data_IF_806688470823
#
_entry.id   IF_806688470823
#
_cell.length_a   1.000
_cell.length_b   1.000
_cell.length_c   1.000
_cell.angle_alpha   90.00
_cell.angle_beta   90.00
_cell.angle_gamma   90.00
#
_symmetry.space_group_name_H-M   'P 1'
#
loop_
_entity.id
_entity.type
_entity.pdbx_description
1 polymer ?
#
# COMPACT_ATOMS: atom_id res chain seq x y z
N UNK A 1 -13.67 -1.97 21.61
CA UNK A 1 -13.21 -2.74 20.05
C UNK A 1 -12.97 -1.71 19.39
N UNK A 2 -11.68 -2.26 18.69
CA UNK A 2 -11.43 -0.86 17.67
C UNK A 2 -12.02 -1.69 16.43
N UNK A 3 -12.76 -0.35 15.91
CA UNK A 3 -13.48 -0.91 14.68
C UNK A 3 -12.57 -0.85 13.60
N UNK A 4 -12.35 -1.59 12.82
CA UNK A 4 -11.78 -1.13 11.77
C UNK A 4 -12.15 -0.34 10.47
N UNK A 5 -11.89 1.01 10.11
CA UNK A 5 -11.99 1.78 8.95
C UNK A 5 -12.22 1.24 7.58
N UNK A 6 -11.30 0.29 7.06
CA UNK A 6 -11.24 -0.09 6.41
C UNK A 6 -10.38 -1.46 6.25
N UNK A 7 -10.33 -2.18 5.41
CA UNK A 7 -9.92 -3.93 5.08
C UNK A 7 -8.69 -4.40 3.84
N UNK A 8 -8.20 -4.73 4.36
CA UNK A 8 -7.22 -4.91 3.23
C UNK A 8 -7.46 -6.39 2.26
N UNK A 9 -7.98 -5.90 0.83
CA UNK A 9 -7.96 -7.33 0.34
C UNK A 9 -6.91 -7.74 -0.81
N UNK A 10 -6.42 -7.11 -1.20
CA UNK A 10 -5.23 -7.91 -2.14
C UNK A 10 -3.89 -6.53 -2.43
N UNK A 11 -2.67 -7.03 -2.84
CA UNK A 11 -2.21 -6.54 -3.38
C UNK A 11 -1.34 -7.50 -4.69
N UNK A 12 -1.38 -6.42 -5.99
CA UNK A 12 -1.33 -6.65 -7.11
C UNK A 12 -0.25 -5.88 -7.71
N UNK A 13 0.72 -6.55 -8.61
CA UNK A 13 1.66 -6.02 -9.37
C UNK A 13 1.38 -6.13 -10.83
N UNK A 14 1.83 -5.15 -11.65
CA UNK A 14 1.71 -4.57 -13.12
C UNK A 14 3.24 -4.01 -13.38
N UNK A 15 4.00 -5.02 -14.16
CA UNK A 15 5.29 -4.59 -14.69
C UNK A 15 4.99 -3.45 -15.66
N UNK A 16 5.85 -2.56 -15.82
CA UNK A 16 5.83 -1.46 -16.76
C UNK A 16 6.57 -1.94 -18.25
N UNK A 17 5.48 -1.38 -19.15
CA UNK A 17 6.13 -1.87 -20.66
C UNK A 17 7.12 -1.01 -21.16
N UNK A 18 8.12 -1.38 -21.69
CA UNK A 18 8.30 -2.95 -22.11
C UNK A 18 8.47 -3.67 -21.01
N UNK A 19 8.49 -4.58 -20.83
CA UNK A 19 8.82 -5.70 -19.66
C UNK A 19 10.25 -6.56 -20.07
N UNK A 20 11.56 -5.55 -19.30
CA UNK A 20 12.33 -6.19 -19.58
C UNK A 20 12.95 -6.77 -18.09
N UNK A 21 14.12 -7.47 -17.88
CA UNK A 21 15.02 -7.81 -16.55
C UNK A 21 15.34 -6.28 -15.71
N UNK A 22 14.47 -6.08 -14.64
CA UNK A 22 15.14 -5.14 -14.35
C UNK A 22 14.16 -3.56 -14.76
N UNK A 23 13.43 -3.52 -15.45
CA UNK A 23 11.81 -2.64 -15.80
C UNK A 23 10.86 -2.53 -14.00
N UNK A 24 11.03 -1.35 -13.84
CA UNK A 24 9.82 -1.20 -12.85
C UNK A 24 8.44 -1.71 -13.13
N UNK A 25 7.64 -1.31 -12.24
CA UNK A 25 6.03 -1.67 -12.30
C UNK A 25 5.54 -0.82 -11.38
N UNK A 26 4.53 -1.12 -11.37
CA UNK A 26 3.35 -0.67 -10.11
C UNK A 26 2.88 -1.44 -9.25
N UNK A 27 2.82 -1.20 -7.93
CA UNK A 27 1.82 -2.32 -6.77
C UNK A 27 0.50 -1.18 -7.05
N UNK A 28 -0.40 -2.23 -6.48
CA UNK A 28 -2.14 -1.72 -6.78
C UNK A 28 -2.06 -2.49 -5.36
N UNK A 29 -2.65 -1.24 -4.33
CA UNK A 29 -3.36 -1.65 -3.04
C UNK A 29 -4.64 -1.76 -3.07
N UNK A 30 -5.89 -2.67 -2.79
CA UNK A 30 -7.36 -2.33 -2.96
C UNK A 30 -7.34 -2.93 -1.32
N UNK A 31 -8.46 -1.49 -0.60
CA UNK A 31 -8.75 -1.35 0.55
C UNK A 31 -10.32 -1.81 0.19
N UNK A 32 -10.99 -2.06 1.12
CA UNK A 32 -12.71 -1.99 1.38
C UNK A 32 -12.58 -0.81 2.63
N UNK A 33 -14.25 0.09 2.20
CA UNK A 33 -14.36 0.99 3.52
C UNK A 33 -15.15 0.04 4.33
N UNK A 34 -15.18 -0.38 5.81
CA UNK A 34 -16.07 -1.06 6.68
C UNK A 34 -16.66 -0.61 7.26
N UNK A 35 -15.93 0.45 8.27
CA UNK A 35 -17.50 1.51 8.78
C UNK A 35 -16.53 3.19 8.75
N UNK A 36 -17.26 3.91 9.08
CA UNK A 36 -17.63 5.23 8.62
C UNK A 36 -16.12 5.73 9.85
N UNK A 37 -15.60 6.39 9.85
CA UNK A 37 -14.36 7.12 10.74
C UNK A 37 -13.28 7.63 9.83
N UNK A 38 -12.07 7.59 10.62
CA UNK A 38 -10.63 8.24 9.75
C UNK A 38 -9.85 7.12 10.09
N UNK A 39 -9.01 6.57 9.44
CA UNK A 39 -7.75 6.38 9.03
C UNK A 39 -6.57 6.36 8.25
N UNK A 40 -5.84 5.94 8.96
CA UNK A 40 -4.18 6.40 7.87
C UNK A 40 -3.69 5.13 7.64
N UNK A 41 -3.61 5.17 6.01
CA UNK A 41 -2.56 3.79 5.62
C UNK A 41 -1.44 4.15 5.27
N UNK A 42 -0.34 3.66 6.09
CA UNK A 42 1.15 4.00 5.49
C UNK A 42 1.97 2.51 4.71
N UNK A 43 2.67 3.30 3.77
CA UNK A 43 3.22 2.07 2.67
C UNK A 43 4.66 2.70 2.97
N UNK A 44 5.56 1.55 3.33
CA UNK A 44 6.79 1.87 3.31
C UNK A 44 7.54 0.97 2.00
N UNK A 45 8.65 1.29 1.30
CA UNK A 45 9.60 0.26 0.76
C UNK A 45 10.36 0.26 0.83
N UNK A 46 11.32 -1.12 0.80
CA UNK A 46 12.19 -1.50 1.91
C UNK A 46 12.92 -2.57 0.31
N UNK A 47 14.56 -1.82 0.77
CA UNK A 47 15.12 -2.92 -0.12
C UNK A 47 15.31 -3.78 0.29
N UNK A 48 15.67 -5.33 -0.92
CA UNK A 48 15.90 -6.41 -0.52
C UNK A 48 17.11 -6.51 0.65
N UNK A 49 17.37 -7.01 1.46
CA UNK A 49 18.89 -7.34 2.04
C UNK A 49 19.14 -5.80 3.05
N UNK A 50 18.78 -4.96 2.73
CA UNK A 50 18.70 -3.90 4.44
C UNK A 50 17.44 -4.59 5.13
N UNK A 51 18.01 -4.72 6.46
CA UNK A 51 17.02 -4.49 7.43
C UNK A 51 16.57 -3.06 8.30
N UNK A 52 15.29 -2.88 8.40
CA UNK A 52 15.42 -1.29 8.72
C UNK A 52 14.14 -0.53 8.91
N UNK A 53 14.87 0.54 8.47
CA UNK A 53 13.88 1.56 8.11
C UNK A 53 13.01 1.46 6.28
N UNK A 54 12.51 1.71 5.63
CA UNK A 54 12.04 2.10 4.35
C UNK A 54 12.95 3.27 3.58
N UNK A 55 12.93 3.07 2.53
CA UNK A 55 13.80 4.03 1.64
C UNK A 55 13.21 5.01 1.71
N UNK A 56 11.97 4.92 1.31
CA UNK A 56 10.55 5.88 0.84
C UNK A 56 8.94 5.21 1.76
N UNK A 57 8.56 6.31 2.28
CA UNK A 57 7.49 6.24 2.76
C UNK A 57 6.27 6.88 2.28
N UNK A 58 5.41 6.34 2.21
CA UNK A 58 3.55 6.97 1.56
C UNK A 58 2.67 6.76 2.61
N UNK A 59 2.04 8.11 2.97
CA UNK A 59 1.02 8.17 3.93
C UNK A 59 -0.42 8.83 3.07
N UNK A 60 -1.38 7.95 3.51
CA UNK A 60 -2.52 8.54 2.58
C UNK A 60 -3.77 8.49 3.88
N UNK A 61 -4.37 9.52 4.41
CA UNK A 61 -5.76 9.65 5.21
C UNK A 61 -6.44 9.46 4.43
N UNK A 62 -7.25 8.87 5.28
CA UNK A 62 -8.72 8.20 4.50
C UNK A 62 -9.85 8.63 5.57
N UNK A 63 -10.73 9.42 5.17
CA UNK A 63 -12.17 9.25 5.66
C UNK A 63 -13.28 8.90 5.11
N UNK A 64 -14.10 7.80 5.29
CA UNK A 64 -15.30 7.56 5.12
C UNK A 64 -16.11 8.05 6.20
N UNK A 65 -17.24 8.63 5.23
CA UNK A 65 -18.48 9.41 5.54
C UNK A 65 -19.79 8.25 5.34
#
# INVERSE_FOLDING_TARGET
MNENVVLFNSRDYTADQPVMPGSGGVEVWTFSAVSAGETQITLGSYPPGVGGEPDQTVVFEIVVR
#
